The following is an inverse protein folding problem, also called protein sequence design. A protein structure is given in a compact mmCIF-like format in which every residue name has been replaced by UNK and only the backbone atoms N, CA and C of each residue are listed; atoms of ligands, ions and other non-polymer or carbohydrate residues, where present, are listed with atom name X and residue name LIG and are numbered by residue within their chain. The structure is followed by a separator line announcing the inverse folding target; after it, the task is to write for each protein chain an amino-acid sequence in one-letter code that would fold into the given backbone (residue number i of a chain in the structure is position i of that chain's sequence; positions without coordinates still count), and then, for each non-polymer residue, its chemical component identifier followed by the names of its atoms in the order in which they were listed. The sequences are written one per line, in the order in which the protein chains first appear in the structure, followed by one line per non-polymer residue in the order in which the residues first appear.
data_IF_635390541754
#
_entry.id   IF_635390541754
#
_cell.length_a   1.000
_cell.length_b   1.000
_cell.length_c   1.000
_cell.angle_alpha   90.00
_cell.angle_beta   90.00
_cell.angle_gamma   90.00
#
_symmetry.space_group_name_H-M   'P 1'
#
loop_
_entity.id
_entity.type
_entity.pdbx_description
1 polymer ?
#
# COMPACT_ATOMS: atom_id res chain seq x y z
N UNK A 1 -15.09 -20.27 9.73
CA UNK A 1 -16.33 -19.20 9.17
C UNK A 1 -15.36 -17.95 8.67
N UNK A 2 -16.69 -17.81 7.34
CA UNK A 2 -15.99 -16.35 6.44
C UNK A 2 -14.49 -16.38 6.61
N UNK A 3 -13.92 -17.23 5.39
CA UNK A 3 -12.59 -17.29 4.82
C UNK A 3 -12.32 -15.98 4.40
N UNK A 4 -11.56 -14.79 4.83
CA UNK A 4 -11.27 -13.77 4.35
C UNK A 4 -9.98 -13.53 3.61
N UNK A 5 -10.25 -14.05 2.03
CA UNK A 5 -9.02 -14.28 1.45
C UNK A 5 -8.15 -12.60 1.45
N UNK A 6 -7.46 -13.18 2.36
CA UNK A 6 -6.10 -12.07 2.37
C UNK A 6 -4.97 -12.65 1.16
N UNK A 7 -5.10 -11.30 -0.07
CA UNK A 7 -3.71 -11.61 -0.82
C UNK A 7 -2.71 -10.71 -0.55
N UNK A 8 -1.77 -12.03 -0.33
CA UNK A 8 -0.15 -11.33 0.07
C UNK A 8 0.28 -10.75 -1.70
N UNK A 9 0.85 -9.64 -1.36
CA UNK A 9 1.41 -8.99 -2.41
C UNK A 9 3.13 -8.66 -2.13
N UNK A 10 3.12 -9.50 -2.93
CA UNK A 10 5.33 -9.47 -2.92
C UNK A 10 6.05 -8.01 -3.14
N UNK A 11 6.76 -8.08 -2.18
CA UNK A 11 7.38 -6.91 -1.65
C UNK A 11 9.09 -7.04 -2.30
N UNK A 12 9.77 -6.11 -2.83
CA UNK A 12 10.81 -6.42 -3.22
C UNK A 12 12.30 -5.46 -2.31
N UNK A 13 11.27 -4.90 -1.34
CA UNK A 13 12.27 -3.87 -0.47
C UNK A 13 12.27 -4.15 1.09
N UNK A 14 12.79 -3.96 2.19
CA UNK A 14 12.36 -3.59 3.61
C UNK A 14 12.78 -2.20 3.89
N UNK A 15 12.12 -2.33 5.00
CA UNK A 15 12.13 -0.40 5.60
C UNK A 15 13.07 -0.56 6.17
N UNK A 16 13.50 0.52 6.70
CA UNK A 16 14.05 1.56 5.33
C UNK A 16 14.48 0.82 4.42
N UNK A 17 14.45 1.45 2.94
CA UNK A 17 15.13 0.83 1.95
C UNK A 17 16.53 0.67 1.74
N UNK A 18 16.89 -0.13 1.41
CA UNK A 18 18.55 -0.72 1.48
C UNK A 18 19.35 -0.50 2.38
N UNK A 19 18.58 -0.54 3.92
CA UNK A 19 18.92 -1.45 4.91
C UNK A 19 19.19 -2.95 5.39
N UNK A 20 20.61 -3.26 5.26
CA UNK A 20 20.58 -4.47 5.00
C UNK A 20 20.66 -5.00 6.71
N UNK A 21 20.75 -6.17 7.12
CA UNK A 21 20.94 -6.85 8.25
C UNK A 21 19.89 -7.90 9.00
N UNK A 22 19.40 -8.21 10.18
CA UNK A 22 18.71 -9.18 10.89
C UNK A 22 17.12 -8.98 10.70
N UNK A 23 16.33 -9.67 10.69
CA UNK A 23 15.06 -8.90 10.56
C UNK A 23 14.73 -8.99 11.73
N UNK A 24 14.23 -7.73 12.59
CA UNK A 24 13.69 -7.22 13.54
C UNK A 24 12.30 -7.20 13.53
N UNK A 25 11.42 -6.98 12.65
CA UNK A 25 10.01 -6.79 12.88
C UNK A 25 9.24 -6.85 11.71
N UNK A 26 8.27 -6.71 11.32
CA UNK A 26 7.58 -6.67 9.71
C UNK A 26 6.36 -5.43 10.27
N UNK A 27 6.60 -4.59 9.13
CA UNK A 27 5.67 -3.84 8.94
C UNK A 27 4.82 -4.17 7.77
N UNK A 28 3.63 -3.50 7.98
CA UNK A 28 2.57 -4.70 7.47
C UNK A 28 1.24 -3.61 6.77
N UNK A 29 1.31 -3.09 5.21
CA UNK A 29 0.60 -2.25 4.77
C UNK A 29 -0.78 -3.42 4.36
N UNK A 30 -1.76 -2.77 4.13
CA UNK A 30 -3.12 -3.25 3.44
C UNK A 30 -4.15 -2.26 2.98
N UNK A 31 -4.34 -2.73 1.95
CA UNK A 31 -5.36 -1.84 1.18
C UNK A 31 -6.47 -2.86 0.70
N UNK A 32 -7.59 -1.98 1.51
CA UNK A 32 -8.89 -3.52 1.78
C UNK A 32 -9.42 -2.91 0.12
N UNK A 33 -9.94 -1.83 0.11
CA UNK A 33 -11.18 -1.06 -1.17
C UNK A 33 -11.01 0.18 -1.64
N UNK A 34 -11.16 0.53 -3.09
CA UNK A 34 -11.17 1.72 -3.41
C UNK A 34 -12.67 1.76 -4.01
N UNK A 35 -13.23 3.23 -3.31
CA UNK A 35 -14.79 3.31 -3.38
C UNK A 35 -14.69 4.70 -4.36
N UNK A 36 -15.89 4.22 -5.65
CA UNK A 36 -15.89 5.53 -6.53
C UNK A 36 -17.36 6.04 -6.35
N UNK A 37 -16.75 7.32 -5.83
CA UNK A 37 -17.88 8.40 -5.94
C UNK A 37 -18.83 8.75 -7.29
N UNK A 38 -17.76 8.26 -8.78
CA UNK A 38 -17.87 9.05 -9.87
C UNK A 38 -18.94 8.28 -10.84
N UNK A 39 -19.59 9.32 -11.55
CA UNK A 39 -20.73 8.20 -12.30
C UNK A 39 -20.06 7.05 -13.05
N UNK A 40 -18.91 7.51 -13.68
CA UNK A 40 -18.28 6.80 -14.71
C UNK A 40 -16.70 6.50 -14.08
N UNK A 41 -16.52 4.84 -13.24
CA UNK A 41 -15.55 4.81 -12.61
C UNK A 41 -14.70 3.78 -13.49
N UNK A 42 -13.40 3.79 -13.30
CA UNK A 42 -12.95 3.23 -14.50
C UNK A 42 -12.85 1.81 -14.30
N UNK A 43 -12.40 1.06 -15.38
CA UNK A 43 -12.86 -0.16 -15.70
C UNK A 43 -12.54 -1.79 -14.86
N UNK A 44 -11.30 -1.20 -14.05
CA UNK A 44 -10.25 -1.81 -12.65
C UNK A 44 -9.20 -0.80 -12.38
N UNK A 45 -9.11 -1.03 -10.92
CA UNK A 45 -8.03 0.05 -10.42
C UNK A 45 -7.03 -0.80 -9.62
N UNK A 46 -5.62 -0.24 -9.34
CA UNK A 46 -4.82 -0.65 -8.80
C UNK A 46 -4.38 0.55 -7.81
N UNK A 47 -3.27 0.06 -6.89
CA UNK A 47 -2.97 1.09 -6.01
C UNK A 47 -1.79 1.09 -5.65
N UNK A 48 -0.89 1.61 -6.28
CA UNK A 48 0.66 1.95 -6.12
C UNK A 48 1.01 2.67 -4.75
N UNK A 49 1.88 1.81 -4.11
CA UNK A 49 2.58 2.78 -3.22
C UNK A 49 4.30 2.36 -2.80
N UNK A 50 4.72 3.73 -2.58
CA UNK A 50 6.34 3.27 -3.09
C UNK A 50 6.79 3.92 -1.79
N UNK A 51 7.54 3.67 -0.92
CA UNK A 51 8.49 4.00 0.15
C UNK A 51 9.35 5.45 -0.15
N UNK A 52 9.68 6.17 0.63
CA UNK A 52 10.79 6.85 0.66
C UNK A 52 12.22 5.98 0.62
N UNK A 53 12.89 6.64 -0.36
CA UNK A 53 14.04 6.00 -1.03
C UNK A 53 14.29 4.41 -1.51
N UNK A 54 12.94 4.05 -1.87
CA UNK A 54 13.14 2.76 -2.46
C UNK A 54 13.08 3.01 -3.86
N UNK A 55 13.49 2.20 -4.92
CA UNK A 55 13.95 2.25 -5.83
C UNK A 55 13.08 1.30 -7.01
N UNK A 56 12.50 2.09 -8.28
CA UNK A 56 11.59 1.46 -9.29
C UNK A 56 10.21 2.20 -9.01
N UNK A 57 9.49 1.65 -9.37
CA UNK A 57 8.21 2.05 -8.90
C UNK A 57 7.38 1.49 -7.84
N UNK A 58 7.91 1.41 -7.05
CA UNK A 58 6.97 0.28 -5.63
C UNK A 58 6.28 -0.56 -5.81
N UNK A 59 4.86 -1.05 -5.18
CA UNK A 59 4.58 -1.93 -5.35
C UNK A 59 2.81 -2.01 -5.39
N UNK A 60 2.77 -2.78 -6.26
CA UNK A 60 0.88 -2.63 -6.70
C UNK A 60 -0.13 -3.56 -6.10
N UNK A 61 -0.83 -2.69 -5.39
CA UNK A 61 -1.84 -3.43 -4.78
C UNK A 61 -3.50 -3.76 -5.18
N UNK A 62 -4.61 -4.50 -5.30
CA UNK A 62 -5.56 -4.80 -6.11
C UNK A 62 -6.38 -5.27 -5.29
N UNK A 63 -7.20 -3.93 -4.66
CA UNK A 63 -8.20 -3.72 -3.68
C UNK A 63 -9.25 -3.99 -4.30
N UNK A 64 -10.38 -4.38 -3.55
CA UNK A 64 -11.67 -5.00 -4.26
C UNK A 64 -12.43 -3.21 -4.55
N UNK A 65 -12.53 -3.19 -5.65
CA UNK A 65 -13.36 -1.99 -6.64
C UNK A 65 -14.60 -1.61 -6.08
N UNK A 66 -15.24 -0.77 -5.19
CA UNK A 66 -16.50 -0.77 -4.89
C UNK A 66 -17.48 0.35 -5.99
N UNK A 67 -18.54 -0.22 -6.72
CA UNK A 67 -18.74 0.28 -8.00
C UNK A 67 -20.52 0.57 -7.49
N UNK A 68 -20.72 1.44 -7.55
CA UNK A 68 -22.59 1.53 -7.43
C UNK A 68 -23.35 0.25 -7.89
N UNK A 69 -23.87 -0.09 -6.55
CA UNK A 69 -23.95 -1.83 -6.25
C UNK A 69 -23.51 -2.76 -6.01
N UNK A 70 -22.22 -3.33 -6.14
CA UNK A 70 -21.18 -3.61 -5.81
C UNK A 70 -21.61 -4.05 -4.43
N UNK A 71 -21.52 -5.72 -3.83
CA UNK A 71 -21.32 -6.23 -2.53
C UNK A 71 -19.63 -6.68 -2.14
N UNK A 72 -19.30 -5.52 -1.09
CA UNK A 72 -18.43 -5.32 -1.04
C UNK A 72 -18.28 -6.70 -0.56
N UNK A 73 -16.98 -7.06 -1.15
CA UNK A 73 -16.19 -8.31 -0.09
C UNK A 73 -14.85 -8.24 0.78
N UNK A 74 -14.67 -8.34 1.45
CA UNK A 74 -13.43 -9.01 2.31
C UNK A 74 -12.66 -9.09 2.01
N UNK A 75 -11.67 -8.58 0.70
CA UNK A 75 -10.20 -8.87 0.12
C UNK A 75 -9.53 -7.85 0.50
N UNK A 76 -8.98 -8.42 1.15
CA UNK A 76 -7.33 -7.36 1.81
C UNK A 76 -6.12 -7.91 0.89
N UNK A 77 -5.61 -6.76 0.08
CA UNK A 77 -4.26 -6.73 -0.82
C UNK A 77 -3.67 -6.06 0.56
N UNK A 78 -2.79 -7.21 0.74
CA UNK A 78 -1.57 -6.92 2.25
C UNK A 78 0.01 -7.15 1.79
N UNK A 79 0.76 -6.49 2.16
CA UNK A 79 2.13 -6.33 1.96
C UNK A 79 3.39 -6.09 3.36
N UNK A 80 3.74 -7.21 3.41
CA UNK A 80 4.46 -6.98 4.47
C UNK A 80 6.51 -6.95 4.24
N UNK A 81 6.68 -5.67 5.00
CA UNK A 81 7.60 -5.12 4.68
C UNK A 81 8.98 -5.86 5.73
N UNK A 82 9.74 -6.65 5.38
CA UNK A 82 11.07 -6.50 6.87
C UNK A 82 11.46 -5.30 6.78
N UNK A 83 11.44 -4.97 8.69
CA UNK A 83 12.52 -3.81 8.68
C UNK A 83 13.48 -4.76 9.54
N UNK A 84 14.34 -3.57 9.31
CA UNK A 84 16.52 -4.28 9.47
C UNK A 84 17.14 -3.34 10.62
N UNK A 85 16.21 -2.23 10.57
CA UNK A 85 16.65 -1.26 11.35
C UNK A 85 16.30 -1.58 12.73
N UNK A 86 16.88 -0.82 13.56
CA UNK A 86 16.39 -0.15 14.78
C UNK A 86 15.31 0.75 14.81
N UNK A 87 14.79 0.27 16.50
CA UNK A 87 13.21 0.79 16.92
C UNK A 87 13.10 2.10 16.57
N UNK A 88 14.43 2.72 17.25
CA UNK A 88 14.49 4.29 16.95
C UNK A 88 14.69 4.80 15.30
N UNK A 89 15.68 4.17 14.62
CA UNK A 89 15.89 4.39 13.44
C UNK A 89 14.51 4.54 12.36
N UNK A 90 14.15 3.24 12.25
CA UNK A 90 12.83 3.22 11.76
C UNK A 90 11.65 3.72 12.05
N UNK A 91 11.58 4.44 13.26
CA UNK A 91 10.46 5.61 13.94
C UNK A 91 10.99 7.15 12.95
N UNK A 92 12.73 7.55 13.00
CA UNK A 92 13.14 8.17 12.57
C UNK A 92 12.81 8.35 11.41
N UNK A 93 12.80 7.25 10.50
CA UNK A 93 12.63 7.18 8.90
C UNK A 93 11.18 7.39 8.56
N UNK A 94 10.33 6.95 9.55
CA UNK A 94 8.46 7.30 9.42
C UNK A 94 8.45 8.66 9.41
N UNK A 95 9.02 9.50 10.37
CA UNK A 95 8.88 10.54 10.80
C UNK A 95 9.69 11.62 9.72
N UNK A 96 10.63 11.31 9.03
CA UNK A 96 11.41 12.18 8.08
C UNK A 96 10.41 11.91 6.60
N UNK A 97 9.98 10.89 6.15
CA UNK A 97 8.96 10.15 5.62
C UNK A 97 7.92 11.31 5.13
N UNK A 98 7.44 11.24 6.53
CA UNK A 98 6.09 12.44 6.60
C UNK A 98 4.62 11.63 6.59
N UNK A 99 4.93 11.36 4.90
CA UNK A 99 3.41 10.82 4.47
C UNK A 99 3.68 10.03 3.22
N UNK A 100 2.61 8.95 3.63
CA UNK A 100 2.84 7.64 2.15
C UNK A 100 1.68 8.03 1.42
N UNK A 101 1.87 8.55 0.46
CA UNK A 101 1.36 8.68 -0.97
C UNK A 101 0.60 7.29 -1.63
N UNK A 102 -0.47 7.41 -1.75
CA UNK A 102 -0.82 5.72 -2.28
C UNK A 102 -1.50 6.12 -3.76
N UNK A 103 -0.86 6.17 -5.41
CA UNK A 103 -1.34 6.55 -6.46
C UNK A 103 -2.60 5.12 -6.89
N UNK A 104 -3.87 5.88 -7.16
CA UNK A 104 -4.75 4.94 -8.02
C UNK A 104 -5.09 5.03 -9.28
N UNK A 105 -4.26 4.03 -9.78
CA UNK A 105 -4.09 3.76 -11.26
C UNK A 105 -5.19 2.83 -11.79
N UNK A 106 -5.57 3.59 -13.41
CA UNK A 106 -6.51 2.81 -13.66
C UNK A 106 -6.47 2.09 -14.98
N UNK A 107 -6.50 0.71 -15.08
CA UNK A 107 -6.13 -0.32 -16.30
C UNK A 107 -7.13 0.20 -17.37
N UNK A 108 -6.26 -0.19 -18.74
CA UNK A 108 -5.14 -0.42 -18.76
C UNK A 108 -4.19 -0.05 -19.13
N UNK A 109 -4.43 1.68 -19.13
CA UNK A 109 -3.12 2.26 -19.38
C UNK A 109 -2.45 2.36 -17.97
N UNK A 110 -2.84 2.17 -17.38
CA UNK A 110 -1.89 2.49 -15.60
C UNK A 110 -1.62 4.15 -15.57
N UNK A 111 -2.80 4.66 -15.74
CA UNK A 111 -2.91 6.14 -15.26
C UNK A 111 -2.96 6.41 -13.98
N UNK A 112 -2.49 7.74 -13.34
CA UNK A 112 -2.96 7.74 -11.93
C UNK A 112 -4.27 8.42 -12.60
N UNK A 113 -5.38 7.88 -11.77
CA UNK A 113 -6.93 8.86 -11.96
C UNK A 113 -7.29 9.13 -10.48
N UNK A 114 -6.45 8.86 -9.07
CA UNK A 114 -6.81 9.04 -7.75
C UNK A 114 -5.11 9.16 -7.09
N UNK A 115 -5.62 9.89 -6.15
CA UNK A 115 -3.96 9.65 -5.49
C UNK A 115 -4.99 9.58 -3.42
N UNK A 116 -4.31 8.61 -2.88
CA UNK A 116 -4.49 8.79 -1.10
C UNK A 116 -3.26 9.13 -0.42
N UNK A 117 -3.53 9.36 0.52
CA UNK A 117 -2.14 10.30 1.37
C UNK A 117 -2.19 9.29 2.97
N UNK A 118 -1.34 8.51 3.58
CA UNK A 118 -1.43 8.25 5.09
C UNK A 118 -0.21 9.65 5.88
N UNK A 119 -0.69 10.48 5.88
CA UNK A 119 0.05 11.80 6.73
C UNK A 119 0.13 11.47 8.36
N UNK A 120 1.58 11.96 8.79
CA UNK A 120 1.89 11.69 9.87
C UNK A 120 2.35 10.53 9.81
N UNK A 121 3.00 9.99 9.42
CA UNK A 121 3.29 8.35 9.59
C UNK A 121 4.13 8.21 11.05
N UNK A 122 5.02 8.56 11.00
CA UNK A 122 5.82 8.92 12.35
C UNK A 122 4.90 8.91 13.94
N UNK A 123 3.43 9.45 13.47
CA UNK A 123 2.86 9.76 14.97
C UNK A 123 1.92 8.40 15.01
N UNK A 124 1.64 7.55 14.46
CA UNK A 124 0.75 6.72 14.13
C UNK A 124 0.79 5.26 15.14
#
# INVERSE_FOLDING_TARGET
GADSLTHEVKVHTGLPPQVDGQIRCFCTLSVSQVIWTVPQPPGRAYVRVKWWGETGDGVLFRPFDIKKGSKSQRNFTTAKYAVRSGPLQFATYLKDMGSLKLDVLSAPKSDVCGQAQIPKLGQL
#
